data_IF_079028850207
#
_entry.id   IF_079028850207
#
_cell.length_a   1.000
_cell.length_b   1.000
_cell.length_c   1.000
_cell.angle_alpha   90.00
_cell.angle_beta   90.00
_cell.angle_gamma   90.00
#
_symmetry.space_group_name_H-M   'P 1'
#
loop_
_entity.id
_entity.type
_entity.pdbx_description
1 polymer ?
#
# COMPACT_ATOMS: atom_id res chain seq x y z
N UNK A 1 -1.61 -5.35 4.94
CA UNK A 1 -1.82 -3.79 3.67
C UNK A 1 -2.45 -2.80 5.26
N UNK A 2 -2.21 -1.70 5.72
CA UNK A 2 -2.51 -1.25 6.81
C UNK A 2 -3.90 -0.82 6.62
N UNK A 3 -4.71 -1.07 7.63
CA UNK A 3 -6.43 -1.06 7.80
C UNK A 3 -6.83 0.30 8.49
N UNK A 4 -5.85 1.23 8.90
CA UNK A 4 -6.20 2.45 9.76
C UNK A 4 -7.26 3.39 9.59
N UNK A 5 -6.92 3.20 8.12
CA UNK A 5 -8.17 4.66 7.65
C UNK A 5 -9.15 4.00 6.61
N UNK A 6 -9.29 1.96 6.67
CA UNK A 6 -10.25 1.79 5.96
C UNK A 6 -11.25 2.17 5.89
N UNK A 7 -11.99 2.18 7.05
CA UNK A 7 -13.06 2.38 7.63
C UNK A 7 -13.39 3.99 7.73
N UNK A 8 -12.57 4.62 7.70
CA UNK A 8 -12.61 6.47 7.61
C UNK A 8 -12.88 6.71 5.92
N UNK A 9 -12.41 6.10 5.50
CA UNK A 9 -12.50 5.78 4.06
C UNK A 9 -13.59 5.23 3.17
N UNK A 10 -14.42 4.18 4.38
CA UNK A 10 -15.69 3.63 4.06
C UNK A 10 -17.03 4.40 4.33
N UNK A 11 -16.64 5.20 5.62
CA UNK A 11 -17.90 6.51 5.72
C UNK A 11 -17.67 7.67 5.45
N UNK A 12 -17.21 8.01 4.73
CA UNK A 12 -15.96 9.06 3.84
C UNK A 12 -17.32 9.50 2.05
N UNK A 13 -18.01 10.06 2.15
CA UNK A 13 -18.72 9.82 0.98
C UNK A 13 -17.88 10.47 -0.52
N UNK A 14 -16.73 11.24 -0.01
CA UNK A 14 -15.79 11.26 -0.95
C UNK A 14 -14.81 10.51 -1.83
N UNK A 15 -15.00 9.26 -1.25
CA UNK A 15 -13.81 7.79 -1.62
C UNK A 15 -15.19 7.01 -1.83
N UNK A 16 -14.79 6.19 -3.24
CA UNK A 16 -15.43 4.65 -3.79
C UNK A 16 -13.99 4.24 -3.96
N UNK A 17 -15.22 2.66 -3.14
CA UNK A 17 -14.49 1.33 -3.67
C UNK A 17 -14.53 0.83 -5.14
N UNK A 18 -13.73 1.25 -6.68
CA UNK A 18 -14.25 0.79 -7.70
C UNK A 18 -12.75 -0.42 -8.21
N UNK A 19 -13.68 -1.44 -8.87
CA UNK A 19 -12.84 -2.80 -9.17
C UNK A 19 -12.08 -2.18 -10.21
N UNK A 20 -10.61 -2.72 -10.56
CA UNK A 20 -9.70 -2.70 -11.80
C UNK A 20 -9.98 -3.46 -12.55
N UNK A 21 -10.13 -3.24 -13.79
CA UNK A 21 -10.57 -4.38 -14.55
C UNK A 21 -9.39 -5.29 -14.73
N UNK A 22 -8.09 -4.43 -15.01
CA UNK A 22 -6.91 -5.06 -15.45
C UNK A 22 -5.95 -6.62 -14.28
N UNK A 23 -6.43 -5.61 -12.94
CA UNK A 23 -5.96 -6.70 -11.82
C UNK A 23 -7.03 -7.33 -11.51
N UNK A 24 -8.26 -7.25 -12.13
CA UNK A 24 -9.60 -8.34 -12.18
C UNK A 24 -8.93 -9.39 -12.88
N UNK A 25 -8.68 -9.37 -14.35
CA UNK A 25 -8.67 -10.00 -15.41
C UNK A 25 -7.11 -10.81 -15.14
N UNK A 26 -6.04 -10.21 -14.22
CA UNK A 26 -5.04 -10.87 -13.94
C UNK A 26 -5.17 -11.50 -12.95
N UNK A 27 -5.79 -11.58 -11.69
CA UNK A 27 -6.50 -12.54 -10.88
C UNK A 27 -7.09 -13.53 -11.19
N UNK A 28 -7.90 -13.73 -12.04
CA UNK A 28 -8.62 -14.62 -12.52
C UNK A 28 -7.75 -15.78 -13.37
N UNK A 29 -6.79 -15.04 -14.08
CA UNK A 29 -6.12 -15.63 -15.08
C UNK A 29 -4.83 -16.42 -13.95
N UNK A 30 -3.98 -15.94 -13.11
CA UNK A 30 -3.49 -16.92 -12.19
C UNK A 30 -4.73 -18.05 -11.35
N UNK A 31 -5.64 -17.61 -11.18
CA UNK A 31 -6.55 -19.04 -10.86
C UNK A 31 -6.50 -20.01 -11.75
N UNK A 32 -7.03 -19.36 -12.78
CA UNK A 32 -7.06 -20.13 -13.67
C UNK A 32 -5.62 -21.38 -14.55
N UNK A 33 -4.74 -20.32 -14.64
CA UNK A 33 -3.47 -21.16 -14.40
C UNK A 33 -2.83 -22.04 -13.30
N UNK A 34 -2.92 -21.87 -12.04
CA UNK A 34 -3.12 -22.54 -10.94
C UNK A 34 -3.72 -23.87 -11.23
N UNK A 35 -4.87 -23.74 -11.10
CA UNK A 35 -6.19 -24.82 -11.26
C UNK A 35 -5.00 -26.14 -12.47
N UNK A 36 -5.28 -25.09 -13.63
CA UNK A 36 -4.75 -26.16 -14.57
C UNK A 36 -3.44 -26.37 -14.34
N UNK A 37 -2.53 -25.90 -13.78
CA UNK A 37 -1.22 -26.51 -13.63
C UNK A 37 -1.21 -27.40 -11.93
N UNK A 38 -2.21 -27.43 -11.39
CA UNK A 38 -2.25 -28.49 -10.50
C UNK A 38 -3.35 -30.19 -10.87
N UNK A 39 -4.15 -29.96 -11.65
CA UNK A 39 -4.76 -30.92 -12.58
C UNK A 39 -3.63 -31.95 -13.48
N UNK A 40 -2.52 -30.68 -14.35
CA UNK A 40 -1.53 -31.29 -14.96
C UNK A 40 -0.75 -31.86 -13.79
N UNK A 41 -0.21 -31.38 -12.86
CA UNK A 41 0.92 -32.04 -12.14
C UNK A 41 0.29 -33.12 -11.61
N UNK A 42 -1.04 -33.60 -11.25
CA UNK A 42 -1.79 -34.59 -10.67
C UNK A 42 -1.97 -36.07 -11.48
N UNK A 43 -2.01 -35.44 -13.05
CA UNK A 43 -2.36 -36.46 -13.77
C UNK A 43 -0.67 -36.92 -14.47
N UNK A 44 0.02 -36.45 -14.12
CA UNK A 44 2.01 -36.87 -14.14
C UNK A 44 2.57 -37.09 -13.27
N UNK A 45 1.96 -37.11 -12.11
CA UNK A 45 2.33 -37.41 -10.79
C UNK A 45 3.41 -38.40 -11.09
N UNK A 46 3.18 -39.54 -11.20
CA UNK A 46 4.36 -40.60 -11.43
C UNK A 46 5.43 -40.35 -12.60
N UNK A 47 5.13 -39.53 -13.83
CA UNK A 47 6.39 -38.95 -14.72
C UNK A 47 7.25 -37.76 -14.03
N UNK A 48 6.69 -36.88 -13.19
CA UNK A 48 6.91 -35.97 -12.59
C UNK A 48 7.86 -36.07 -11.52
N UNK A 49 8.03 -37.22 -10.67
CA UNK A 49 8.38 -38.09 -9.42
C UNK A 49 9.85 -38.83 -10.47
N UNK A 50 9.09 -39.42 -10.99
CA UNK A 50 10.56 -40.15 -12.08
C UNK A 50 11.50 -39.39 -12.74
N UNK A 51 10.86 -37.99 -13.55
CA UNK A 51 11.52 -37.27 -13.42
C UNK A 51 12.54 -36.87 -12.42
N UNK A 52 12.07 -36.57 -11.68
CA UNK A 52 12.87 -35.96 -10.35
C UNK A 52 13.80 -36.65 -9.76
N UNK A 53 13.38 -37.89 -10.06
CA UNK A 53 14.32 -38.98 -9.44
C UNK A 53 15.94 -39.09 -10.73
N UNK A 54 15.17 -38.96 -11.32
CA UNK A 54 16.63 -39.13 -12.29
C UNK A 54 17.38 -37.98 -12.72
N UNK A 55 17.09 -36.50 -11.92
CA UNK A 55 17.70 -35.50 -11.44
C UNK A 55 18.58 -35.45 -10.08
N UNK A 56 18.67 -36.52 -9.46
CA UNK A 56 19.29 -36.77 -8.12
C UNK A 56 20.53 -37.50 -8.30
N UNK A 57 21.40 -36.63 -8.50
CA UNK A 57 22.98 -37.26 -8.92
C UNK A 57 23.96 -38.27 -7.94
N UNK A 58 23.45 -37.60 -6.71
CA UNK A 58 24.45 -37.69 -5.43
C UNK A 58 24.21 -39.09 -4.61
N UNK A 59 22.81 -39.19 -4.40
CA UNK A 59 22.51 -40.74 -3.39
C UNK A 59 20.79 -41.48 -3.60
N UNK A 60 20.88 -42.53 -3.55
CA UNK A 60 19.65 -43.29 -3.47
C UNK A 60 18.42 -42.33 -2.83
N UNK A 61 19.06 -42.14 -1.79
CA UNK A 61 18.44 -41.45 -0.53
C UNK A 61 18.16 -40.20 -0.61
N UNK A 62 18.85 -39.28 -1.34
CA UNK A 62 18.24 -38.15 -1.68
C UNK A 62 17.43 -38.31 -2.90
N UNK A 63 17.70 -39.22 -4.31
CA UNK A 63 16.92 -39.35 -4.79
C UNK A 63 15.33 -40.18 -4.82
N UNK A 64 15.41 -40.78 -3.92
CA UNK A 64 13.97 -41.44 -3.29
C UNK A 64 13.36 -40.13 -2.93
N UNK A 65 13.85 -39.45 -1.99
CA UNK A 65 13.19 -38.06 -1.17
C UNK A 65 12.85 -37.03 -2.55
N UNK A 66 13.78 -36.86 -3.35
CA UNK A 66 13.25 -35.92 -4.39
C UNK A 66 11.55 -36.22 -4.93
N UNK A 67 11.80 -37.48 -5.76
CA UNK A 67 11.28 -38.30 -6.16
C UNK A 67 9.54 -37.89 -5.62
N UNK A 68 9.49 -38.28 -4.15
CA UNK A 68 8.43 -37.90 -3.46
C UNK A 68 7.85 -36.22 -3.06
N UNK A 69 9.31 -35.62 -3.27
CA UNK A 69 8.84 -34.31 -2.60
C UNK A 69 8.37 -32.95 -4.17
N UNK A 70 9.31 -33.45 -4.67
CA UNK A 70 8.85 -32.70 -6.19
C UNK A 70 7.61 -32.64 -6.69
N UNK A 71 7.01 -33.45 -7.23
CA UNK A 71 5.46 -32.78 -7.32
C UNK A 71 4.53 -32.13 -6.23
N UNK A 72 4.74 -32.61 -4.95
CA UNK A 72 4.09 -32.08 -3.73
C UNK A 72 4.68 -30.15 -3.30
N UNK A 73 6.16 -30.15 -3.91
CA UNK A 73 6.50 -28.71 -4.14
C UNK A 73 5.41 -27.63 -4.96
N UNK A 74 5.71 -28.29 -6.47
CA UNK A 74 4.76 -27.84 -7.11
C UNK A 74 3.03 -27.85 -7.30
N UNK A 75 2.60 -28.36 -6.78
CA UNK A 75 1.29 -28.15 -6.27
C UNK A 75 1.27 -27.01 -4.93
N UNK A 76 2.07 -27.45 -4.24
CA UNK A 76 2.23 -26.11 -3.07
C UNK A 76 2.71 -24.64 -3.66
N UNK A 77 3.12 -24.83 -4.49
CA UNK A 77 3.84 -23.34 -5.58
C UNK A 77 2.39 -22.96 -6.19
N UNK A 78 1.77 -23.62 -6.94
CA UNK A 78 1.04 -23.49 -7.79
C UNK A 78 -0.51 -22.84 -6.16
N UNK A 79 -0.83 -23.64 -5.52
CA UNK A 79 -1.34 -23.08 -4.23
C UNK A 79 -1.30 -21.69 -4.35
N UNK A 80 0.08 -21.12 -3.94
CA UNK A 80 0.26 -19.66 -3.68
C UNK A 80 0.00 -18.98 -4.19
N UNK A 81 -0.07 -19.29 -5.50
CA UNK A 81 -0.26 -18.95 -6.88
C UNK A 81 -1.95 -18.09 -7.12
N UNK A 82 -3.03 -19.25 -6.48
CA UNK A 82 -4.56 -19.61 -6.97
C UNK A 82 -4.28 -18.89 -5.49
N UNK A 83 -3.87 -18.54 -4.43
CA UNK A 83 -4.04 -17.53 -2.89
C UNK A 83 -3.81 -15.89 -3.18
N UNK A 84 -2.64 -15.61 -4.13
CA UNK A 84 -2.13 -14.78 -4.27
C UNK A 84 -3.46 -13.65 -5.50
N UNK A 85 -4.11 -14.78 -6.28
CA UNK A 85 -4.84 -14.66 -7.43
C UNK A 85 -6.18 -14.08 -6.19
N UNK A 86 -6.70 -15.23 -5.63
CA UNK A 86 -7.66 -14.65 -4.42
C UNK A 86 -7.51 -13.50 -3.92
N UNK A 87 -6.29 -13.17 -3.54
CA UNK A 87 -6.21 -11.97 -2.62
C UNK A 87 -6.56 -10.86 -3.30
N UNK A 88 -6.09 -11.09 -4.76
CA UNK A 88 -6.24 -9.13 -5.33
C UNK A 88 -7.40 -9.73 -6.16
N UNK A 89 -7.96 -10.32 -5.81
CA UNK A 89 -9.59 -10.43 -6.28
C UNK A 89 -10.30 -9.81 -5.40
N UNK A 90 -10.43 -9.65 -4.10
CA UNK A 90 -10.65 -9.68 -3.11
C UNK A 90 -10.52 -8.21 -2.54
N UNK A 91 -8.88 -7.99 -1.98
CA UNK A 91 -8.52 -7.05 -1.85
C UNK A 91 -7.78 -6.01 -2.70
N UNK A 92 -6.91 -6.40 -3.75
CA UNK A 92 -5.54 -5.52 -4.47
C UNK A 92 -6.94 -5.04 -5.49
N UNK A 93 -7.55 -5.61 -5.96
CA UNK A 93 -8.80 -5.08 -7.28
C UNK A 93 -9.68 -4.17 -7.20
N UNK A 94 -9.70 -3.62 -5.60
CA UNK A 94 -11.01 -2.53 -5.18
C UNK A 94 -9.73 -1.30 -4.69
N UNK A 95 -8.90 -0.95 -5.13
CA UNK A 95 -8.44 0.33 -4.34
C UNK A 95 -9.41 1.28 -4.47
N UNK A 96 -9.06 2.49 -3.49
CA UNK A 96 -9.97 3.67 -3.48
C UNK A 96 -9.49 4.79 -4.24
N UNK A 97 -10.75 5.28 -4.71
CA UNK A 97 -10.78 6.24 -5.78
C UNK A 97 -11.27 7.31 -5.18
N UNK A 98 -11.47 8.75 -5.47
CA UNK A 98 -11.72 9.95 -5.26
C UNK A 98 -13.54 9.60 -6.12
N UNK A 99 -14.21 9.78 -5.39
CA UNK A 99 -15.73 9.52 -5.74
C UNK A 99 -16.21 10.65 -7.04
N UNK A 100 -15.37 11.44 -7.27
CA UNK A 100 -16.27 12.45 -7.96
C UNK A 100 -16.01 12.16 -9.43
N UNK A 101 -14.47 12.41 -9.97
CA UNK A 101 -13.70 11.66 -10.61
C UNK A 101 -12.93 10.57 -11.31
N UNK A 102 -13.32 9.56 -10.12
CA UNK A 102 -12.73 8.54 -10.41
C UNK A 102 -11.39 8.18 -10.34
N UNK A 103 -10.26 9.42 -10.09
CA UNK A 103 -9.11 9.11 -9.98
C UNK A 103 -8.75 7.93 -8.86
N UNK A 104 -7.74 7.31 -9.09
CA UNK A 104 -7.49 6.73 -7.70
C UNK A 104 -6.32 6.98 -6.96
N UNK A 105 -6.69 6.81 -5.61
CA UNK A 105 -5.45 7.44 -5.08
C UNK A 105 -4.48 6.38 -4.17
N UNK A 106 -3.27 6.98 -4.53
CA UNK A 106 -2.52 6.20 -4.44
C UNK A 106 -1.78 6.48 -3.13
N UNK A 107 -1.39 5.18 -2.22
CA UNK A 107 -0.80 5.72 -1.03
C UNK A 107 0.97 6.35 -1.56
N UNK A 108 1.33 7.33 -0.97
CA UNK A 108 2.36 7.59 -0.67
C UNK A 108 3.68 8.02 0.26
N UNK A 109 3.03 8.04 1.45
CA UNK A 109 3.64 8.35 2.70
C UNK A 109 3.03 7.00 3.79
N UNK A 110 3.28 6.35 4.80
CA UNK A 110 3.01 5.56 5.56
C UNK A 110 4.37 5.77 6.44
N UNK A 111 4.07 5.82 7.62
CA UNK A 111 4.88 5.74 8.53
C UNK A 111 4.61 5.95 10.15
N UNK A 112 5.39 4.95 10.91
CA UNK A 112 4.90 5.14 12.33
C UNK A 112 5.97 6.15 13.28
N UNK A 113 5.72 7.21 14.51
CA UNK A 113 5.57 7.74 15.18
C UNK A 113 5.64 7.56 16.20
N UNK A 114 6.99 7.68 17.32
CA UNK A 114 6.73 7.25 18.72
C UNK A 114 6.46 9.15 19.52
N UNK A 115 4.99 8.72 20.03
CA UNK A 115 3.98 9.98 20.12
C UNK A 115 3.11 10.10 20.40
N UNK A 116 2.78 10.95 21.51
CA UNK A 116 1.49 10.52 21.92
C UNK A 116 -0.10 11.74 21.24
N UNK A 117 -0.85 11.28 21.52
CA UNK A 117 -1.83 12.21 21.28
C UNK A 117 -1.91 13.68 20.90
N UNK A 118 -1.19 14.06 21.83
CA UNK A 118 -1.01 15.65 21.58
C UNK A 118 -0.14 15.93 20.72
N UNK A 119 0.97 15.31 20.59
CA UNK A 119 1.42 15.22 19.31
C UNK A 119 0.53 14.78 17.85
N UNK A 120 -0.16 13.97 18.13
CA UNK A 120 -0.67 13.87 16.76
C UNK A 120 -1.80 14.98 16.52
N UNK A 121 -2.54 15.78 17.15
CA UNK A 121 -3.17 17.10 17.19
C UNK A 121 -2.39 17.74 16.33
N UNK A 122 -1.16 18.17 16.96
CA UNK A 122 -0.23 19.07 16.65
C UNK A 122 0.23 19.16 15.29
N UNK A 123 0.79 17.40 15.12
CA UNK A 123 1.06 17.49 13.94
C UNK A 123 -0.36 17.46 12.45
N UNK A 124 -0.89 17.07 13.00
CA UNK A 124 -2.98 17.53 12.11
C UNK A 124 -2.73 19.02 11.86
N UNK A 125 -2.81 20.14 12.95
CA UNK A 125 -2.60 21.17 12.76
C UNK A 125 -1.11 21.74 12.17
N UNK A 126 -0.30 21.12 11.92
CA UNK A 126 1.14 21.80 11.09
C UNK A 126 0.58 21.27 9.65
N UNK A 127 0.16 19.96 9.46
CA UNK A 127 -0.61 19.48 8.19
C UNK A 127 -1.66 20.05 7.89
N UNK A 128 -2.69 20.80 8.28
CA UNK A 128 -3.55 21.45 7.78
C UNK A 128 -3.16 22.73 7.37
N UNK A 129 -2.45 23.59 7.95
CA UNK A 129 -1.67 24.64 7.05
C UNK A 129 -0.98 24.18 5.28
N UNK A 130 -0.95 23.26 5.38
CA UNK A 130 -0.04 23.20 3.59
C UNK A 130 0.82 23.83 3.86
N UNK A 131 1.54 24.24 4.45
CA UNK A 131 2.88 24.45 4.21
C UNK A 131 3.83 23.94 4.55
N UNK A 132 5.29 23.94 3.97
CA UNK A 132 6.70 22.20 4.18
C UNK A 132 6.86 23.56 4.56
N UNK A 133 7.23 24.58 4.93
CA UNK A 133 7.99 25.34 6.24
C UNK A 133 7.39 25.09 7.54
N UNK A 134 5.82 24.80 7.74
CA UNK A 134 5.22 24.72 8.99
C UNK A 134 5.52 23.16 9.31
N UNK A 135 5.36 22.51 8.56
CA UNK A 135 5.16 20.56 8.54
C UNK A 135 6.37 19.90 8.34
N UNK A 136 7.81 20.56 7.91
CA UNK A 136 9.03 19.81 7.88
C UNK A 136 9.79 20.87 8.40
N UNK A 137 10.78 20.48 8.93
CA UNK A 137 11.43 18.18 9.22
C UNK A 137 10.32 17.81 9.92
N UNK A 138 9.55 16.37 9.55
CA UNK A 138 8.65 15.61 10.26
C UNK A 138 9.80 14.81 10.91
N UNK A 139 9.43 14.65 12.21
CA UNK A 139 10.24 13.31 13.03
C UNK A 139 10.45 12.23 12.64
N UNK A 140 11.36 11.63 12.58
CA UNK A 140 12.00 9.99 11.90
C UNK A 140 10.74 9.47 12.42
N UNK A 141 10.55 8.10 11.50
CA UNK A 141 9.78 6.96 11.94
C UNK A 141 10.14 6.10 13.07
N UNK A 142 9.60 5.37 13.67
CA UNK A 142 9.94 5.11 14.63
C UNK A 142 9.50 3.48 14.83
N UNK A 143 10.07 2.37 14.53
CA UNK A 143 9.30 1.34 14.54
C UNK A 143 8.42 0.54 15.70
N UNK A 144 7.44 0.35 15.44
CA UNK A 144 6.38 0.59 17.31
C UNK A 144 5.59 1.39 17.38
N UNK A 145 6.15 2.42 16.68
CA UNK A 145 5.63 3.77 17.17
C UNK A 145 4.05 3.77 17.47
N UNK A 146 2.94 4.58 18.24
CA UNK A 146 1.34 4.37 18.83
C UNK A 146 0.53 5.64 17.31
N UNK A 147 1.16 6.14 17.05
CA UNK A 147 0.92 7.56 16.03
C UNK A 147 1.28 6.74 14.45
N UNK A 148 0.34 6.79 13.37
CA UNK A 148 0.27 6.40 12.25
C UNK A 148 0.34 7.62 11.42
N UNK A 149 0.84 8.00 10.21
CA UNK A 149 0.84 9.24 9.34
C UNK A 149 0.46 8.38 7.84
N UNK A 150 -0.50 8.61 6.87
CA UNK A 150 -0.50 8.11 6.15
C UNK A 150 -1.17 9.07 5.18
N UNK A 151 -0.08 9.82 3.67
CA UNK A 151 -0.75 10.26 2.79
C UNK A 151 -0.83 9.73 1.23
N UNK A 152 -2.12 9.94 0.87
CA UNK A 152 -2.78 9.63 -0.56
C UNK A 152 -2.83 11.10 -0.84
N UNK A 153 -2.80 10.07 -2.57
CA UNK A 153 -2.55 10.92 -3.76
C UNK A 153 -3.91 11.00 -4.82
N UNK A 154 -4.29 11.58 -5.64
CA UNK A 154 -5.20 11.34 -6.19
C UNK A 154 -4.39 12.81 -7.65
N UNK A 155 -3.10 11.79 -8.32
CA UNK A 155 -2.18 12.96 -8.73
C UNK A 155 -3.06 13.27 -10.20
N UNK A 156 -3.96 12.84 -10.59
CA UNK A 156 -4.68 13.47 -12.02
C UNK A 156 -5.57 14.28 -11.49
N UNK A 157 -5.79 14.52 -10.14
CA UNK A 157 -6.58 15.95 -9.33
C UNK A 157 -6.11 16.77 -9.31
N UNK A 158 -4.76 16.51 -8.61
CA UNK A 158 -3.65 17.65 -7.90
C UNK A 158 -3.99 17.35 -6.43
N UNK A 159 -4.56 16.34 -5.93
CA UNK A 159 -5.13 16.16 -4.73
C UNK A 159 -4.60 15.13 -3.86
N UNK A 160 -4.37 15.75 -2.56
CA UNK A 160 -4.19 15.16 -1.76
C UNK A 160 -4.72 14.81 -0.42
N UNK A 161 -4.70 13.52 0.03
CA UNK A 161 -5.07 13.54 1.76
C UNK A 161 -4.44 13.07 2.63
N UNK A 162 -4.37 13.44 3.88
CA UNK A 162 -3.54 13.28 4.72
C UNK A 162 -4.21 12.92 5.89
N UNK A 163 -4.23 11.69 6.49
CA UNK A 163 -4.62 10.52 8.03
C UNK A 163 -3.59 10.88 8.64
N UNK A 164 -3.84 10.92 9.59
CA UNK A 164 -3.24 11.02 10.77
C UNK A 164 -3.89 10.25 12.00
N UNK A 165 -3.72 9.23 12.48
CA UNK A 165 -3.84 8.18 13.65
C UNK A 165 -3.24 7.73 14.90
N UNK A 166 -4.03 7.66 15.76
CA UNK A 166 -3.12 7.36 17.07
C UNK A 166 -3.69 5.88 17.53
N UNK A 167 -2.99 4.80 17.95
CA UNK A 167 -3.30 3.94 18.67
C UNK A 167 -3.40 3.82 20.33
N UNK A 168 -4.15 4.35 20.66
CA UNK A 168 -4.85 3.80 22.37
C UNK A 168 -4.60 3.16 23.04
N UNK A 169 -3.32 2.51 23.68
CA UNK A 169 -2.82 1.29 24.42
C UNK A 169 -2.86 -0.41 23.32
N UNK A 170 -3.00 0.42 22.00
CA UNK A 170 -2.56 -0.88 21.05
C UNK A 170 -4.06 -1.52 20.75
N UNK A 171 -5.25 -1.56 21.30
CA UNK A 171 -6.66 -1.50 21.22
C UNK A 171 -7.22 -0.98 20.53
N UNK A 172 -7.30 0.25 20.78
CA UNK A 172 -8.06 1.48 19.94
C UNK A 172 -7.17 2.45 19.32
N UNK A 173 -7.69 2.30 17.64
CA UNK A 173 -7.30 3.57 16.75
C UNK A 173 -8.31 4.68 16.91
N UNK A 174 -7.24 5.61 16.81
CA UNK A 174 -8.25 6.98 16.78
C UNK A 174 -8.20 7.34 15.61
N UNK A 175 -8.47 8.06 14.64
CA UNK A 175 -8.60 8.90 13.19
C UNK A 175 -8.92 10.07 13.48
N UNK A 176 -8.07 11.05 13.26
CA UNK A 176 -8.08 12.68 12.94
C UNK A 176 -9.09 12.44 11.42
N UNK A 177 -9.71 13.68 11.46
CA UNK A 177 -10.17 14.16 10.08
C UNK A 177 -9.40 13.86 9.32
N UNK A 178 -9.44 14.02 8.02
CA UNK A 178 -9.00 13.64 6.87
C UNK A 178 -8.36 14.99 6.78
N UNK A 179 -7.56 15.68 6.69
CA UNK A 179 -6.80 16.71 5.36
C UNK A 179 -6.80 17.17 4.52
N UNK A 180 -7.59 17.52 3.36
CA UNK A 180 -7.71 17.53 2.11
C UNK A 180 -6.39 18.92 1.15
N UNK A 181 -5.69 18.64 0.62
CA UNK A 181 -4.92 19.41 0.08
C UNK A 181 -5.32 19.92 -1.87
N UNK A 182 -5.23 20.59 -1.80
CA UNK A 182 -5.37 21.02 -3.72
C UNK A 182 -4.54 21.85 -4.30
N UNK A 183 -4.36 21.66 -5.70
CA UNK A 183 -3.68 22.93 -6.26
C UNK A 183 -2.05 23.10 -5.54
N UNK A 184 -1.99 24.54 -5.42
CA UNK A 184 -0.75 24.89 -4.74
C UNK A 184 0.11 24.10 -3.79
N UNK A 185 -1.42 23.70 -2.69
CA UNK A 185 -0.64 22.75 -1.36
C UNK A 185 -0.64 21.78 -2.15
N UNK A 186 -0.72 20.83 -2.36
CA UNK A 186 -0.61 19.50 -3.20
C UNK A 186 0.67 19.64 -3.31
N UNK A 187 0.73 20.31 -4.66
CA UNK A 187 2.10 20.52 -5.20
C UNK A 187 3.34 20.73 -3.90
N UNK A 188 3.34 21.44 -3.18
CA UNK A 188 4.16 21.53 -2.14
C UNK A 188 4.22 20.51 -1.01
N UNK A 189 3.18 19.67 -1.10
CA UNK A 189 3.10 18.12 0.07
C UNK A 189 4.07 17.35 -1.07
N UNK A 190 3.45 16.83 -2.22
CA UNK A 190 4.11 16.23 -3.08
C UNK A 190 6.25 16.12 -3.21
N UNK A 191 6.09 17.86 -3.68
CA UNK A 191 7.59 18.57 -3.17
C UNK A 191 8.62 17.88 -1.95
N UNK A 192 7.77 18.42 -0.80
CA UNK A 192 8.05 17.74 -0.05
C UNK A 192 8.31 16.24 0.68
N UNK A 193 7.24 15.39 0.15
CA UNK A 193 7.33 14.17 -0.22
C UNK A 193 8.34 13.30 -0.58
N UNK A 194 9.08 14.12 -1.87
CA UNK A 194 10.26 13.67 -2.88
C UNK A 194 11.47 14.00 -2.26
N UNK A 195 11.39 15.45 -1.06
CA UNK A 195 12.34 15.30 -0.11
C UNK A 195 12.12 14.54 0.75
N UNK A 196 11.49 13.48 1.20
CA UNK A 196 11.58 12.31 2.48
C UNK A 196 11.02 13.10 3.58
N UNK A 197 9.99 14.17 3.97
CA UNK A 197 9.56 14.93 4.76
C UNK A 197 10.13 15.12 6.19
N UNK A 198 10.98 14.21 6.51
CA UNK A 198 12.11 14.55 7.21
C UNK A 198 13.20 15.76 7.21
N UNK A 199 13.21 16.55 6.07
CA UNK A 199 14.11 17.22 5.89
C UNK A 199 13.61 18.29 5.48
N UNK A 200 13.59 19.55 5.58
CA UNK A 200 13.05 21.26 5.38
C UNK A 200 13.10 20.98 3.80
N UNK A 201 12.01 21.62 3.57
CA UNK A 201 11.57 21.93 2.09
C UNK A 201 12.61 23.01 1.49
N UNK A 202 13.69 23.02 0.97
CA UNK A 202 14.29 24.32 0.50
C UNK A 202 13.45 25.32 0.13
N UNK A 203 13.36 26.58 0.27
CA UNK A 203 12.36 27.58 -0.33
C UNK A 203 12.72 27.82 -2.16
N UNK A 204 13.58 27.36 -2.38
CA UNK A 204 13.36 27.31 -4.38
C UNK A 204 12.48 26.63 -4.58
N UNK A 205 11.87 25.31 -4.12
CA UNK A 205 11.22 24.20 -4.01
C UNK A 205 9.99 23.89 -3.13
N UNK A 206 9.96 25.25 -2.59
CA UNK A 206 8.38 25.47 -2.19
C UNK A 206 7.35 25.88 -3.51
N UNK A 207 6.90 25.68 -3.54
CA UNK A 207 5.89 26.21 -4.71
C UNK A 207 5.10 27.07 -4.04
N UNK A 208 4.83 27.28 -2.47
CA UNK A 208 3.92 28.47 -2.13
C UNK A 208 5.11 29.54 -2.28
N UNK A 209 5.86 29.64 -2.10
CA UNK A 209 6.96 31.28 -2.37
C UNK A 209 7.39 31.33 -3.22
N UNK A 210 6.72 30.92 -4.18
CA UNK A 210 7.13 31.26 -5.92
C UNK A 210 6.24 32.49 -6.08
N UNK A 211 6.63 33.93 -7.23
CA UNK A 211 6.22 34.92 -7.34
C UNK A 211 5.27 34.67 -8.09
N UNK A 212 3.64 34.93 -7.60
CA UNK A 212 2.50 35.02 -8.18
C UNK A 212 1.59 33.50 -7.77
N UNK A 213 1.82 32.97 -6.80
CA UNK A 213 0.85 31.71 -6.06
C UNK A 213 0.52 32.49 -4.80
N UNK A 214 1.15 32.69 -4.19
CA UNK A 214 0.15 33.57 -2.99
C UNK A 214 -1.14 33.27 -3.16
N UNK A 215 -2.50 32.33 -2.73
CA UNK A 215 -3.50 32.89 -2.39
C UNK A 215 -3.43 34.46 -1.57
N UNK A 216 -4.55 35.30 -1.96
CA UNK A 216 -4.79 36.21 -1.30
C UNK A 216 -5.80 35.87 0.14
N UNK A 217 -4.93 36.43 0.52
CA UNK A 217 -5.56 36.34 2.00
C UNK A 217 -7.11 36.32 2.60
#
# INVERSE_FOLDING_TARGET
MSTHFDKTFRADPRFARKRVAGLTWFGIALILAGFVCIVFTAQNFIPLAEWAREGGEDSALVRNRMAGITPLVMIAIELVGIAWGVYLLIVGARPWHVAATGTRLRKRYYGFHLSDQTFSHEAHRRFATGDPSVFAPFPHQVDGGQTVVMIWTADADQTAFVGISWDQNRRRTHNLPLISHTGPRYQALDAALRNKLYKPLPDEHNPLLRPGTRPAD
#
